data_IF_246713011223
#
_entry.id   IF_246713011223
#
_cell.length_a   1.000
_cell.length_b   1.000
_cell.length_c   1.000
_cell.angle_alpha   90.00
_cell.angle_beta   90.00
_cell.angle_gamma   90.00
#
_symmetry.space_group_name_H-M   'P 1'
#
loop_
_entity.id
_entity.type
_entity.pdbx_description
1 polymer ?
#
# COMPACT_ATOMS: atom_id res chain seq x y z
N UNK A 1 -9.90 8.25 25.80
CA UNK A 1 -9.83 6.89 25.57
C UNK A 1 -10.86 5.87 25.15
N UNK A 2 -11.37 5.99 23.72
CA UNK A 2 -12.52 5.21 23.76
C UNK A 2 -12.36 3.79 23.04
N UNK A 3 -12.87 2.76 23.84
CA UNK A 3 -12.85 1.17 23.58
C UNK A 3 -13.08 1.09 22.40
N UNK A 4 -11.42 1.02 21.40
CA UNK A 4 -11.78 0.51 19.99
C UNK A 4 -12.13 -1.03 19.88
N UNK A 5 -13.39 -1.09 20.05
CA UNK A 5 -13.72 -2.77 19.61
C UNK A 5 -13.21 -3.60 18.46
N UNK A 6 -12.16 -4.70 18.86
CA UNK A 6 -11.00 -5.39 18.31
C UNK A 6 -11.86 -6.24 17.03
N UNK A 7 -13.28 -5.97 17.64
CA UNK A 7 -13.65 -6.92 15.94
C UNK A 7 -13.86 -6.50 14.86
N UNK A 8 -13.76 -5.96 14.63
CA UNK A 8 -14.09 -5.14 13.08
C UNK A 8 -12.82 -5.06 12.43
N UNK A 9 -11.89 -5.62 12.34
CA UNK A 9 -10.60 -5.42 10.81
C UNK A 9 -11.51 -5.33 9.41
N UNK A 10 -11.17 -4.52 8.57
CA UNK A 10 -11.91 -4.15 7.47
C UNK A 10 -11.59 -5.35 6.58
N UNK A 11 -12.71 -6.27 5.99
CA UNK A 11 -12.17 -7.06 4.84
C UNK A 11 -11.33 -7.16 4.48
N UNK A 12 -10.81 -5.99 4.28
CA UNK A 12 -9.43 -5.87 2.68
C UNK A 12 -7.86 -5.85 3.56
N UNK A 13 -7.63 -6.45 4.99
CA UNK A 13 -6.84 -7.05 5.24
C UNK A 13 -6.57 -7.99 6.01
N UNK A 14 -7.73 -9.19 5.53
CA UNK A 14 -7.80 -10.26 5.95
C UNK A 14 -7.10 -11.09 4.59
N UNK A 15 -6.25 -12.21 5.24
CA UNK A 15 -5.17 -12.88 4.22
C UNK A 15 -5.73 -13.36 3.18
N UNK A 16 -6.92 -14.26 3.55
CA UNK A 16 -7.40 -15.38 2.49
C UNK A 16 -8.65 -14.29 1.29
N UNK A 17 -8.22 -14.51 -0.14
CA UNK A 17 -8.31 -13.74 -0.99
C UNK A 17 -10.14 -14.07 -1.23
N UNK A 18 -10.65 -13.15 -1.74
CA UNK A 18 -12.01 -13.38 -2.54
C UNK A 18 -12.10 -14.35 -3.51
N UNK A 19 -12.17 -16.07 -3.03
CA UNK A 19 -12.42 -17.04 -4.11
C UNK A 19 -13.58 -17.05 -4.70
N UNK A 20 -14.79 -16.34 -4.67
CA UNK A 20 -15.59 -15.95 -5.47
C UNK A 20 -15.59 -15.30 -7.08
N UNK A 21 -14.51 -14.56 -6.87
CA UNK A 21 -14.42 -13.83 -8.18
C UNK A 21 -13.97 -14.56 -9.26
N UNK A 22 -14.51 -14.41 -10.39
CA UNK A 22 -14.72 -14.82 -11.62
C UNK A 22 -13.05 -15.04 -12.05
N UNK A 23 -12.05 -14.41 -11.81
CA UNK A 23 -10.58 -14.19 -12.09
C UNK A 23 -10.17 -15.52 -11.28
N UNK A 24 -10.58 -15.47 -9.58
CA UNK A 24 -10.32 -16.27 -8.56
C UNK A 24 -10.62 -17.85 -9.06
N UNK A 25 -11.41 -17.85 -9.49
CA UNK A 25 -12.56 -19.47 -10.12
C UNK A 25 -11.58 -19.73 -10.96
N UNK A 26 -11.00 -18.95 -12.47
CA UNK A 26 -10.48 -19.65 -13.08
C UNK A 26 -9.06 -20.16 -12.94
N UNK A 27 -8.65 -19.39 -12.26
CA UNK A 27 -6.97 -19.76 -11.64
C UNK A 27 -6.80 -20.88 -11.19
N UNK A 28 -8.47 -20.88 -10.07
CA UNK A 28 -8.50 -22.52 -9.46
C UNK A 28 -8.55 -23.48 -10.29
N UNK A 29 -9.24 -22.81 -11.49
CA UNK A 29 -9.28 -23.81 -12.48
C UNK A 29 -8.16 -24.91 -13.55
N UNK A 30 -7.67 -23.67 -13.43
CA UNK A 30 -5.96 -24.01 -14.55
C UNK A 30 -5.24 -24.77 -13.40
N UNK A 31 -4.88 -24.05 -12.03
CA UNK A 31 -3.97 -24.82 -11.21
C UNK A 31 -4.55 -26.19 -10.97
N UNK A 32 -5.52 -26.39 -10.76
CA UNK A 32 -6.41 -28.08 -10.60
C UNK A 32 -5.77 -28.64 -11.82
N UNK A 33 -6.22 -28.48 -12.55
CA UNK A 33 -5.88 -28.93 -14.20
C UNK A 33 -4.38 -29.44 -14.06
N UNK A 34 -3.71 -28.04 -14.27
CA UNK A 34 -2.00 -28.75 -13.97
C UNK A 34 -1.75 -29.69 -12.56
N UNK A 35 -1.82 -29.61 -11.78
CA UNK A 35 -1.99 -30.63 -11.09
C UNK A 35 -2.40 -31.90 -11.65
N UNK A 36 -3.47 -32.20 -11.88
CA UNK A 36 -4.21 -33.38 -12.52
C UNK A 36 -3.07 -34.02 -13.72
N UNK A 37 -2.85 -32.91 -14.55
CA UNK A 37 -2.02 -33.30 -15.61
C UNK A 37 -0.45 -33.56 -14.70
N UNK A 38 -0.07 -32.81 -14.22
CA UNK A 38 1.34 -33.43 -13.29
C UNK A 38 1.24 -34.82 -12.75
N UNK A 39 -0.05 -34.71 -12.05
CA UNK A 39 0.06 -36.63 -11.42
C UNK A 39 -0.20 -37.97 -12.43
N UNK A 40 -1.53 -36.87 -13.36
CA UNK A 40 -1.48 -38.49 -14.72
C UNK A 40 0.59 -38.37 -14.84
N UNK A 41 0.74 -37.75 -15.50
CA UNK A 41 2.62 -37.91 -16.51
C UNK A 41 2.96 -38.72 -14.99
N UNK A 42 3.19 -38.73 -13.71
CA UNK A 42 3.62 -39.05 -12.76
C UNK A 42 3.45 -40.61 -12.72
N UNK A 43 2.38 -40.80 -12.81
CA UNK A 43 1.73 -42.04 -12.94
C UNK A 43 1.85 -43.09 -13.97
N UNK A 44 2.43 -42.39 -15.15
CA UNK A 44 2.14 -42.67 -16.55
C UNK A 44 3.24 -44.09 -16.48
N UNK A 45 2.37 -45.35 -17.24
CA UNK A 45 2.75 -46.44 -17.02
C UNK A 45 2.71 -47.40 -18.75
N UNK A 46 2.35 -46.27 -19.33
CA UNK A 46 2.05 -46.92 -20.64
C UNK A 46 1.38 -46.82 -21.55
N UNK A 47 -0.18 -47.17 -20.77
CA UNK A 47 -1.31 -47.29 -21.06
C UNK A 47 -2.40 -46.52 -20.56
N UNK A 48 -3.57 -46.51 -21.05
CA UNK A 48 -4.47 -45.45 -20.27
C UNK A 48 -4.34 -43.67 -19.96
N UNK A 49 -3.05 -43.37 -20.09
CA UNK A 49 -3.08 -41.92 -19.60
C UNK A 49 -3.96 -40.80 -19.57
N UNK A 50 -4.84 -41.12 -20.85
CA UNK A 50 -5.97 -39.79 -20.85
C UNK A 50 -7.37 -40.85 -19.84
N UNK A 51 -7.46 -41.96 -19.56
CA UNK A 51 -8.49 -42.20 -18.84
C UNK A 51 -8.32 -41.70 -17.41
N UNK A 52 -6.84 -41.42 -17.27
CA UNK A 52 -5.93 -41.04 -15.76
C UNK A 52 -6.10 -39.69 -15.70
N UNK A 53 -6.15 -39.23 -16.63
CA UNK A 53 -6.02 -37.98 -16.66
C UNK A 53 -7.67 -37.39 -16.52
N UNK A 54 -8.68 -37.52 -17.78
CA UNK A 54 -9.85 -37.17 -16.95
C UNK A 54 -10.56 -37.41 -16.12
N UNK A 55 -10.23 -39.07 -15.07
CA UNK A 55 -10.63 -39.58 -13.94
C UNK A 55 -10.03 -38.51 -12.65
N UNK A 56 -8.49 -37.80 -13.08
CA UNK A 56 -7.84 -37.30 -11.96
C UNK A 56 -8.46 -35.62 -12.25
N UNK A 57 -8.78 -35.13 -13.41
CA UNK A 57 -9.42 -33.89 -13.26
C UNK A 57 -10.57 -33.54 -12.98
N UNK A 58 -11.15 -34.73 -13.71
CA UNK A 58 -12.53 -34.96 -12.87
C UNK A 58 -12.28 -34.20 -11.11
N UNK A 59 -12.09 -35.40 -10.45
CA UNK A 59 -11.79 -35.52 -8.81
C UNK A 59 -11.21 -34.33 -8.59
N UNK A 60 -10.03 -33.93 -8.74
CA UNK A 60 -9.34 -32.73 -8.29
C UNK A 60 -10.00 -31.36 -8.56
N UNK A 61 -10.70 -31.46 -9.77
CA UNK A 61 -11.99 -29.74 -10.26
C UNK A 61 -12.47 -29.69 -9.01
N UNK A 62 -13.57 -30.95 -9.01
CA UNK A 62 -14.68 -31.05 -8.07
C UNK A 62 -13.96 -30.85 -6.76
N UNK A 63 -12.99 -31.77 -6.23
CA UNK A 63 -12.55 -30.90 -4.72
C UNK A 63 -12.26 -29.31 -4.44
N UNK A 64 -11.61 -28.66 -5.66
CA UNK A 64 -11.30 -27.68 -5.32
C UNK A 64 -12.09 -26.64 -5.76
N UNK A 65 -13.02 -26.79 -6.75
CA UNK A 65 -14.46 -25.88 -6.28
C UNK A 65 -15.32 -25.65 -5.32
N UNK A 66 -15.15 -27.08 -4.74
CA UNK A 66 -16.20 -27.48 -3.84
C UNK A 66 -15.60 -26.54 -2.12
N UNK A 67 -14.16 -26.57 -1.85
CA UNK A 67 -13.45 -26.14 -1.18
C UNK A 67 -13.64 -24.57 -1.69
N UNK A 68 -13.37 -23.90 -2.59
CA UNK A 68 -13.48 -22.58 -2.89
C UNK A 68 -14.90 -21.80 -2.76
N UNK A 69 -15.91 -22.65 -2.61
CA UNK A 69 -17.63 -22.13 -2.43
C UNK A 69 -17.17 -22.21 -0.97
N UNK A 70 -17.16 -23.44 -0.49
CA UNK A 70 -17.00 -23.06 1.47
C UNK A 70 -16.55 -22.50 1.86
N UNK A 71 -15.04 -22.32 1.53
CA UNK A 71 -14.04 -20.32 1.96
C UNK A 71 -14.57 -19.80 1.90
N UNK A 72 -15.12 -19.59 0.62
CA UNK A 72 -15.93 -18.37 0.17
C UNK A 72 -17.21 -17.71 1.18
N UNK A 73 -18.03 -18.62 1.22
CA UNK A 73 -19.44 -18.63 2.00
C UNK A 73 -18.80 -18.40 4.09
N UNK A 74 -17.84 -19.08 4.15
CA UNK A 74 -17.54 -19.10 5.13
C UNK A 74 -16.53 -17.62 5.57
N UNK A 75 -15.66 -17.11 4.17
CA UNK A 75 -14.81 -15.91 4.48
C UNK A 75 -16.00 -15.02 5.76
N UNK A 76 -16.71 -14.18 5.86
CA UNK A 76 -17.43 -13.83 6.38
C UNK A 76 -16.98 -13.74 7.88
N UNK A 77 -17.20 -15.16 8.28
CA UNK A 77 -17.10 -15.29 9.28
C UNK A 77 -16.01 -15.69 10.00
N UNK A 78 -15.11 -16.02 8.78
CA UNK A 78 -13.39 -16.25 9.07
C UNK A 78 -12.64 -15.22 9.33
N UNK A 79 -13.23 -13.84 8.89
CA UNK A 79 -12.72 -12.63 8.86
C UNK A 79 -12.85 -12.29 10.48
N UNK A 80 -13.43 -12.66 11.16
CA UNK A 80 -13.47 -12.36 12.97
C UNK A 80 -12.82 -13.27 14.04
N UNK A 81 -11.89 -13.97 13.32
CA UNK A 81 -10.76 -14.70 13.93
C UNK A 81 -9.92 -14.11 13.25
N UNK A 82 -8.44 -14.44 14.30
CA UNK A 82 -6.95 -14.27 14.32
C UNK A 82 -6.59 -14.72 12.85
N UNK A 83 -5.62 -14.31 11.92
CA UNK A 83 -5.32 -15.10 10.87
C UNK A 83 -4.85 -16.25 10.85
N UNK A 84 -3.99 -16.38 12.02
CA UNK A 84 -3.60 -18.04 12.34
C UNK A 84 -5.04 -19.03 12.81
N UNK A 85 -5.89 -18.40 13.19
CA UNK A 85 -6.93 -19.65 13.32
C UNK A 85 -8.12 -19.74 11.99
N UNK A 86 -8.18 -18.32 11.41
CA UNK A 86 -8.57 -18.67 10.13
C UNK A 86 -8.07 -19.43 9.05
N UNK A 87 -6.39 -19.27 9.26
CA UNK A 87 -5.87 -20.03 8.52
C UNK A 87 -5.79 -21.50 8.53
N UNK A 88 -5.66 -21.86 10.13
CA UNK A 88 -6.14 -23.15 10.76
C UNK A 88 -7.19 -24.12 10.16
N UNK A 89 -8.55 -23.33 10.75
CA UNK A 89 -9.98 -23.80 10.00
C UNK A 89 -9.99 -23.75 8.68
N UNK A 90 -9.01 -22.64 7.70
CA UNK A 90 -9.54 -23.34 6.35
C UNK A 90 -8.43 -24.72 5.69
N UNK A 91 -7.49 -24.76 6.29
CA UNK A 91 -6.58 -25.81 6.24
C UNK A 91 -7.40 -27.23 6.40
N UNK A 92 -8.21 -27.24 7.67
CA UNK A 92 -9.11 -28.68 8.15
C UNK A 92 -10.27 -28.45 7.61
N UNK A 93 -10.93 -27.51 7.06
CA UNK A 93 -11.71 -27.45 6.08
C UNK A 93 -11.77 -28.43 4.62
N UNK A 94 -10.56 -27.61 4.33
CA UNK A 94 -9.81 -28.46 3.08
C UNK A 94 -9.52 -29.75 2.84
N UNK A 95 -8.78 -30.45 4.25
CA UNK A 95 -8.67 -32.21 4.29
C UNK A 95 -9.90 -32.53 4.37
N UNK A 96 -10.81 -32.09 5.44
CA UNK A 96 -11.85 -33.03 5.51
C UNK A 96 -12.86 -33.03 4.16
N UNK A 97 -13.08 -31.87 3.52
CA UNK A 97 -13.82 -31.94 2.31
C UNK A 97 -13.14 -33.09 1.48
N UNK A 98 -11.62 -33.27 1.20
CA UNK A 98 -10.76 -34.30 0.55
C UNK A 98 -11.44 -35.35 0.82
N UNK A 99 -11.45 -35.43 1.87
CA UNK A 99 -11.51 -37.00 2.58
C UNK A 99 -12.46 -37.17 2.38
N UNK A 100 -13.55 -36.66 2.61
CA UNK A 100 -15.24 -37.10 2.43
C UNK A 100 -15.51 -37.06 0.95
N UNK A 101 -14.68 -36.49 0.36
CA UNK A 101 -14.57 -36.31 -1.41
C UNK A 101 -14.22 -37.73 -1.91
N UNK A 102 -12.84 -38.13 -1.57
CA UNK A 102 -12.26 -39.30 -1.54
C UNK A 102 -13.15 -40.64 -1.20
N UNK A 103 -13.85 -41.14 -0.71
CA UNK A 103 -14.39 -41.64 0.26
C UNK A 103 -15.73 -42.24 -0.76
N UNK A 104 -16.49 -40.94 -0.75
CA UNK A 104 -17.33 -41.12 -2.03
C UNK A 104 -17.27 -41.36 -3.16
N UNK A 105 -15.91 -41.00 -3.80
CA UNK A 105 -15.52 -41.38 -5.32
C UNK A 105 -15.81 -43.00 -5.44
N UNK A 106 -15.17 -43.93 -4.55
CA UNK A 106 -14.62 -44.88 -4.33
C UNK A 106 -16.24 -45.87 -4.37
N UNK A 107 -17.24 -44.77 -3.22
CA UNK A 107 -18.40 -45.54 -3.04
C UNK A 107 -18.96 -45.54 -4.17
N UNK A 108 -19.18 -44.49 -5.00
CA UNK A 108 -19.84 -44.50 -6.73
C UNK A 108 -18.92 -45.82 -7.35
N UNK A 109 -17.96 -45.78 -7.66
CA UNK A 109 -16.94 -46.56 -7.93
C UNK A 109 -17.57 -47.94 -7.94
N UNK A 110 -17.84 -48.00 -6.59
CA UNK A 110 -18.20 -49.64 -6.74
C UNK A 110 -19.19 -50.10 -6.87
N UNK A 111 -20.55 -48.70 -6.35
CA UNK A 111 -21.69 -48.99 -7.01
C UNK A 111 -22.55 -49.15 -8.37
N UNK A 112 -21.19 -48.32 -9.35
CA UNK A 112 -21.05 -48.69 -10.72
C UNK A 112 -20.78 -49.72 -11.36
N UNK A 113 -20.00 -51.05 -10.18
CA UNK A 113 -19.84 -52.45 -10.41
C UNK A 113 -18.60 -52.12 -11.25
N UNK A 114 -17.54 -51.37 -11.71
CA UNK A 114 -16.47 -51.09 -11.94
C UNK A 114 -15.32 -51.41 -10.91
N UNK A 115 -15.46 -52.27 -9.91
CA UNK A 115 -14.63 -52.29 -8.92
C UNK A 115 -15.01 -53.56 -7.75
N UNK A 116 -14.10 -54.88 -7.73
CA UNK A 116 -14.18 -55.63 -6.85
C UNK A 116 -14.20 -54.83 -5.39
N UNK A 117 -15.23 -54.84 -4.67
CA UNK A 117 -15.31 -54.31 -2.97
C UNK A 117 -14.21 -53.98 -2.08
N UNK A 118 -13.23 -53.33 -1.79
CA UNK A 118 -12.18 -53.49 -1.31
C UNK A 118 -11.92 -51.75 -0.90
N UNK A 119 -12.12 -51.05 0.07
CA UNK A 119 -11.84 -49.50 0.44
C UNK A 119 -10.45 -49.95 0.56
N UNK A 120 -9.89 -48.70 -0.96
CA UNK A 120 -8.72 -48.50 -1.23
C UNK A 120 -7.90 -47.32 0.18
N UNK A 121 -7.46 -47.45 1.03
CA UNK A 121 -6.69 -46.54 2.10
C UNK A 121 -5.69 -45.59 1.71
N UNK A 122 -4.95 -46.75 0.64
CA UNK A 122 -3.29 -46.29 0.14
C UNK A 122 -3.66 -44.92 -0.74
N UNK A 123 -5.44 -44.71 -1.49
CA UNK A 123 -5.63 -43.91 -2.66
C UNK A 123 -6.17 -42.67 -2.00
N UNK A 124 -7.01 -43.16 -0.64
CA UNK A 124 -7.91 -41.61 -0.12
C UNK A 124 -6.58 -41.09 0.92
N UNK A 125 -5.41 -41.94 1.21
CA UNK A 125 -4.36 -41.37 2.12
C UNK A 125 -3.59 -40.79 0.73
N UNK A 126 -3.52 -40.85 -0.19
CA UNK A 126 -2.51 -40.32 -1.23
C UNK A 126 -3.14 -39.15 -1.03
N UNK A 127 -4.54 -38.59 -1.68
CA UNK A 127 -5.24 -37.61 -2.35
C UNK A 127 -5.31 -36.89 -1.02
N UNK A 128 -5.61 -37.22 0.30
CA UNK A 128 -5.64 -36.18 1.26
C UNK A 128 -3.93 -35.47 2.09
N UNK A 129 -2.92 -36.75 1.36
CA UNK A 129 -1.66 -36.22 1.78
C UNK A 129 -1.32 -35.07 0.71
N UNK A 130 -1.58 -35.19 -0.46
CA UNK A 130 -1.65 -34.04 -1.44
C UNK A 130 -2.75 -32.60 -1.14
N UNK A 131 -3.41 -32.92 -1.20
CA UNK A 131 -4.46 -31.92 -0.74
C UNK A 131 -4.06 -30.97 0.55
N UNK A 132 -3.36 -31.86 1.44
CA UNK A 132 -2.46 -31.45 2.59
C UNK A 132 -1.39 -30.24 2.38
N UNK A 133 -0.82 -30.42 1.04
CA UNK A 133 1.10 -29.94 0.87
C UNK A 133 0.21 -28.97 -0.26
N UNK A 134 -1.01 -28.95 -0.97
CA UNK A 134 -0.87 -27.85 -1.74
C UNK A 134 -2.06 -26.47 -0.65
N UNK A 135 -2.51 -27.11 0.39
CA UNK A 135 -3.58 -25.90 0.87
C UNK A 135 -2.51 -25.47 1.83
N UNK A 136 -1.41 -25.93 2.30
CA UNK A 136 -0.09 -25.95 3.04
C UNK A 136 0.64 -24.38 1.81
N UNK A 137 0.70 -25.12 0.98
CA UNK A 137 1.21 -24.10 0.00
C UNK A 137 1.06 -23.10 0.06
N UNK A 138 -0.78 -22.67 -0.77
CA UNK A 138 -1.24 -21.67 -0.89
C UNK A 138 -1.73 -20.89 0.27
N UNK A 139 -1.52 -21.58 1.48
CA UNK A 139 -2.10 -20.93 2.68
C UNK A 139 -0.28 -19.81 2.87
N UNK A 140 0.53 -20.61 2.62
CA UNK A 140 1.53 -19.92 2.96
C UNK A 140 1.25 -18.43 1.70
N UNK A 141 1.30 -18.63 0.30
CA UNK A 141 1.14 -17.48 -0.30
C UNK A 141 0.25 -16.90 0.07
N UNK A 142 -0.81 -16.73 0.43
CA UNK A 142 -1.81 -16.04 0.69
C UNK A 142 -1.45 -14.77 1.90
N UNK A 143 -0.77 -16.08 2.51
CA UNK A 143 -0.31 -14.85 4.25
C UNK A 143 0.72 -14.10 3.55
N UNK A 144 1.96 -14.13 2.84
CA UNK A 144 2.64 -13.39 2.19
C UNK A 144 2.68 -12.55 1.56
N UNK A 145 1.29 -12.81 0.84
CA UNK A 145 0.53 -11.85 -0.14
C UNK A 145 -0.06 -10.64 0.90
N UNK A 146 -0.38 -11.28 1.73
CA UNK A 146 -1.34 -10.16 2.62
C UNK A 146 -0.43 -9.01 3.61
N UNK A 147 0.79 -9.56 3.68
CA UNK A 147 2.07 -8.98 4.56
C UNK A 147 2.26 -8.34 3.34
N UNK A 148 3.01 -8.49 2.35
CA UNK A 148 2.98 -7.84 1.14
C UNK A 148 2.60 -5.87 1.29
N UNK A 149 1.11 -6.62 0.84
CA UNK A 149 0.35 -5.38 0.57
C UNK A 149 0.18 -4.28 1.87
N UNK A 150 0.34 -5.07 3.07
CA UNK A 150 0.40 -4.01 4.47
C UNK A 150 1.73 -3.33 4.39
N UNK A 151 2.58 -3.89 4.14
CA UNK A 151 3.84 -3.13 3.73
C UNK A 151 3.93 -1.92 2.57
N UNK A 152 3.27 -2.44 1.64
CA UNK A 152 3.29 -1.35 0.40
C UNK A 152 2.17 -0.18 0.56
N UNK A 153 1.33 -0.63 1.48
CA UNK A 153 0.34 0.42 2.16
C UNK A 153 0.73 1.39 3.08
N UNK A 154 1.72 0.63 4.00
CA UNK A 154 2.77 1.46 5.34
C UNK A 154 3.80 2.63 4.50
N UNK A 155 4.18 1.99 3.04
CA UNK A 155 5.35 2.61 2.88
C UNK A 155 4.55 3.46 1.94
N UNK A 156 3.63 3.33 1.05
CA UNK A 156 2.29 4.78 0.27
C UNK A 156 2.63 5.34 1.49
N UNK A 157 1.48 5.29 2.79
CA UNK A 157 1.19 5.97 3.51
C UNK A 157 2.55 7.12 4.38
N UNK A 158 3.84 6.27 4.32
CA UNK A 158 4.49 7.33 5.13
C UNK A 158 5.14 8.55 4.08
N UNK A 159 5.10 8.07 2.49
CA UNK A 159 5.62 8.70 1.40
C UNK A 159 5.05 9.71 1.84
N UNK A 160 3.13 9.47 1.70
CA UNK A 160 2.66 10.48 1.70
C UNK A 160 2.31 11.76 2.72
N UNK A 161 2.84 10.89 3.85
CA UNK A 161 3.13 11.34 5.10
C UNK A 161 4.17 12.90 4.74
N UNK A 162 5.30 12.43 4.64
CA UNK A 162 6.61 13.07 4.32
C UNK A 162 6.69 14.13 2.94
N UNK A 163 5.65 13.29 1.52
CA UNK A 163 5.34 14.62 0.70
C UNK A 163 4.06 15.69 1.53
N UNK A 164 3.25 15.58 2.41
CA UNK A 164 2.44 16.38 3.36
C UNK A 164 2.85 17.18 4.08
N UNK A 165 4.34 16.45 4.89
CA UNK A 165 5.51 17.48 5.84
C UNK A 165 6.30 18.66 5.29
N UNK A 166 6.49 18.46 3.75
CA UNK A 166 6.76 19.32 3.19
C UNK A 166 6.11 20.52 2.53
N UNK A 167 5.05 20.91 2.97
CA UNK A 167 3.57 22.08 3.08
C UNK A 167 3.38 22.10 4.35
N UNK A 168 3.97 23.41 5.00
CA UNK A 168 3.74 23.42 6.61
C UNK A 168 2.38 23.94 6.55
N UNK A 169 1.16 23.25 6.53
CA UNK A 169 0.10 23.29 6.62
C UNK A 169 -0.05 25.23 6.94
N UNK A 170 0.69 25.08 8.40
CA UNK A 170 -0.02 26.83 8.86
C UNK A 170 0.54 27.45 8.36
N UNK A 171 1.93 27.61 7.29
CA UNK A 171 2.01 28.46 6.53
C UNK A 171 1.11 28.70 5.39
N UNK A 172 0.37 28.04 4.86
CA UNK A 172 -0.68 27.60 3.60
C UNK A 172 -1.55 28.92 4.12
N UNK A 173 -2.90 28.31 5.31
CA UNK A 173 -3.22 28.44 6.10
C UNK A 173 -3.27 30.64 6.43
N UNK A 174 -1.91 30.45 7.00
CA UNK A 174 -1.98 32.78 7.21
C UNK A 174 -1.92 32.80 5.68
N UNK A 175 -1.17 32.41 5.43
CA UNK A 175 -1.16 33.15 3.99
C UNK A 175 -2.22 33.29 2.95
N UNK A 176 -3.17 32.69 3.04
CA UNK A 176 -4.41 32.69 2.75
C UNK A 176 -5.22 33.60 3.24
N UNK A 177 -4.81 33.45 4.54
CA UNK A 177 -5.96 34.38 5.46
C UNK A 177 -5.77 36.11 5.23
N UNK A 178 -4.22 36.26 4.78
CA UNK A 178 -3.65 37.56 4.53
C UNK A 178 -4.37 37.85 3.15
N UNK A 179 -4.06 36.84 2.27
CA UNK A 179 -4.51 36.89 1.15
C UNK A 179 -6.00 37.53 0.81
N UNK A 180 -7.09 36.92 1.39
CA UNK A 180 -8.20 37.35 1.48
C UNK A 180 -8.52 38.76 2.25
N UNK A 181 -7.78 39.19 3.22
CA UNK A 181 -7.58 40.49 3.55
C UNK A 181 -7.38 41.40 2.53
N UNK A 182 -6.48 41.20 1.97
CA UNK A 182 -5.61 41.86 1.27
C UNK A 182 -6.60 42.10 -0.42
N UNK A 183 -7.22 41.40 -0.68
CA UNK A 183 -8.14 41.44 -1.97
C UNK A 183 -8.98 42.44 -1.98
N UNK A 184 -9.53 42.66 -1.29
CA UNK A 184 -10.35 44.12 -0.85
C UNK A 184 -9.95 45.50 -0.35
N UNK A 185 -8.57 45.43 0.60
CA UNK A 185 -7.66 46.84 0.40
C UNK A 185 -6.23 47.32 -0.70
N UNK A 186 -6.36 46.10 -0.73
CA UNK A 186 -4.86 46.50 -2.03
C UNK A 186 -4.97 45.21 -2.82
N UNK A 187 -5.60 44.99 -4.01
CA UNK A 187 -5.59 44.10 -4.97
C UNK A 187 -4.16 43.76 -5.59
N UNK A 188 -3.63 44.99 -6.02
CA UNK A 188 -2.31 44.26 -6.38
C UNK A 188 -1.56 43.46 -5.32
N UNK A 189 -1.22 43.99 -4.39
CA UNK A 189 -0.66 43.13 -3.43
C UNK A 189 -1.11 41.76 -2.78
N UNK A 190 -2.65 41.32 -3.17
CA UNK A 190 -2.75 40.41 -3.20
C UNK A 190 -2.55 39.13 -4.48
N UNK A 191 -2.36 39.90 -5.32
CA UNK A 191 -1.92 39.65 -6.87
C UNK A 191 -0.83 38.93 -6.56
N UNK A 192 0.39 39.98 -5.85
CA UNK A 192 1.60 39.75 -5.88
C UNK A 192 2.06 38.27 -4.66
N UNK A 193 1.10 38.46 -4.10
CA UNK A 193 1.20 37.42 -2.72
C UNK A 193 0.67 35.63 -3.38
N UNK A 194 -0.44 35.85 -4.84
CA UNK A 194 -1.34 34.75 -5.35
C UNK A 194 0.78 33.72 -6.21
N UNK A 195 1.05 35.22 -6.96
CA UNK A 195 2.45 34.44 -7.62
C UNK A 195 3.37 34.62 -6.78
N UNK A 196 3.87 34.72 -5.80
CA UNK A 196 4.67 34.39 -4.69
C UNK A 196 4.64 32.50 -4.43
N UNK A 197 3.06 32.69 -3.81
CA UNK A 197 2.82 31.37 -3.15
C UNK A 197 2.58 30.48 -4.12
N UNK A 198 2.60 31.10 -5.54
CA UNK A 198 2.35 29.80 -6.17
C UNK A 198 4.05 29.56 -6.91
N UNK A 199 4.88 30.35 -6.86
CA UNK A 199 6.51 29.83 -7.28
C UNK A 199 6.70 29.37 -5.72
N UNK A 200 6.55 29.36 -4.85
CA UNK A 200 6.94 28.52 -3.33
C UNK A 200 6.37 26.88 -3.82
N UNK A 201 5.34 26.94 -3.97
CA UNK A 201 5.03 25.54 -4.32
C UNK A 201 5.38 25.04 -5.51
N UNK A 202 5.38 25.30 -6.50
CA UNK A 202 6.66 24.77 -7.80
C UNK A 202 7.41 24.64 -6.87
N UNK A 203 8.21 25.04 -6.38
CA UNK A 203 9.44 25.30 -5.86
C UNK A 203 9.41 23.48 -4.98
N UNK A 204 8.48 24.05 -4.14
CA UNK A 204 8.44 22.38 -2.71
C UNK A 204 8.25 21.26 -3.78
N UNK A 205 7.23 21.41 -4.75
CA UNK A 205 6.92 19.80 -5.91
C UNK A 205 7.68 19.42 -6.32
N UNK A 206 8.98 20.39 -6.65
CA UNK A 206 10.10 20.01 -7.54
C UNK A 206 10.84 18.90 -7.29
N UNK A 207 11.67 18.34 -8.25
CA UNK A 207 12.43 16.88 -7.56
C UNK A 207 13.64 17.34 -7.06
N UNK A 208 13.64 17.20 -5.86
CA UNK A 208 15.38 17.68 -5.08
C UNK A 208 16.45 16.66 -5.68
N UNK A 209 16.38 16.14 -6.91
CA UNK A 209 17.60 15.43 -7.41
C UNK A 209 18.49 16.18 -8.04
N UNK A 210 17.84 17.45 -9.02
CA UNK A 210 18.37 18.38 -9.26
C UNK A 210 19.09 19.70 -8.46
N UNK A 211 20.46 19.82 -8.66
CA UNK A 211 20.84 20.84 -8.37
C UNK A 211 20.26 22.07 -8.77
N UNK A 212 20.08 23.17 -7.77
CA UNK A 212 19.51 24.44 -8.35
C UNK A 212 20.72 25.75 -8.29
N UNK A 213 20.78 26.86 -8.85
CA UNK A 213 21.20 27.96 -8.36
C UNK A 213 21.54 28.70 -7.10
N UNK A 214 22.28 28.77 -6.66
CA UNK A 214 21.82 29.69 -5.11
C UNK A 214 21.20 30.98 -5.53
N UNK A 215 21.03 31.57 -6.82
CA UNK A 215 20.14 32.92 -7.16
C UNK A 215 18.39 31.99 -7.16
N UNK A 216 18.02 31.26 -7.33
CA UNK A 216 16.77 30.12 -7.18
C UNK A 216 16.84 30.05 -6.18
N UNK A 217 17.37 29.82 -4.80
CA UNK A 217 17.42 29.97 -3.77
C UNK A 217 16.52 30.84 -2.76
N UNK A 218 17.39 31.89 -3.53
CA UNK A 218 17.43 33.23 -2.98
C UNK A 218 16.39 33.72 -3.35
N UNK A 219 16.05 33.68 -4.85
CA UNK A 219 14.55 33.99 -4.97
C UNK A 219 13.83 33.63 -4.37
N UNK A 220 13.15 32.06 -4.25
CA UNK A 220 11.75 31.01 -3.07
C UNK A 220 12.37 31.99 -1.60
N UNK A 221 13.33 32.47 -1.29
CA UNK A 221 13.35 32.92 -0.07
C UNK A 221 13.07 34.40 0.41
N UNK A 222 13.57 35.23 -0.97
CA UNK A 222 12.73 36.41 -0.98
C UNK A 222 10.96 36.42 -0.92
N UNK A 223 10.60 35.34 -1.82
CA UNK A 223 9.11 35.66 -1.78
C UNK A 223 8.63 34.97 -0.62
N UNK A 224 8.92 34.31 0.10
CA UNK A 224 9.14 33.66 1.15
C UNK A 224 8.65 34.73 2.50
N UNK A 225 10.07 35.45 2.50
CA UNK A 225 9.61 36.48 3.54
C UNK A 225 9.06 37.86 3.09
N UNK A 226 8.73 38.28 1.65
CA UNK A 226 7.81 38.80 1.28
C UNK A 226 6.60 38.55 1.66
N UNK A 227 5.60 37.41 1.66
CA UNK A 227 4.64 36.86 2.44
C UNK A 227 4.26 36.96 3.73
N UNK A 228 5.78 36.62 4.72
CA UNK A 228 5.87 36.72 6.02
C UNK A 228 6.09 38.10 6.55
N UNK A 229 6.46 39.22 5.97
CA UNK A 229 6.09 40.80 6.26
C UNK A 229 5.27 41.12 6.06
N UNK A 230 4.46 40.81 4.59
CA UNK A 230 2.53 41.29 4.93
C UNK A 230 1.94 40.47 6.08
N UNK A 231 2.29 39.48 6.52
CA UNK A 231 1.59 38.86 7.58
C UNK A 231 1.93 39.74 9.24
N UNK A 232 3.11 39.86 9.42
CA UNK A 232 3.57 40.32 10.45
C UNK A 232 4.19 41.50 10.58
N UNK A 233 4.18 42.73 9.50
CA UNK A 233 3.77 44.17 9.18
C UNK A 233 4.98 44.52 9.94
N UNK A 234 5.36 45.30 10.38
CA UNK A 234 6.05 46.35 11.06
C UNK A 234 6.98 45.25 12.55
N UNK A 235 6.84 44.50 12.23
CA UNK A 235 7.36 43.10 13.40
C UNK A 235 8.74 42.42 12.43
N UNK A 236 8.54 42.63 11.49
CA UNK A 236 9.37 41.31 10.73
C UNK A 236 10.22 42.61 9.72
N UNK A 237 11.56 42.91 10.07
CA UNK A 237 12.82 44.07 8.69
C UNK A 237 13.30 42.11 8.65
N UNK A 238 13.54 42.44 6.88
CA UNK A 238 14.49 41.69 6.50
C UNK A 238 15.91 42.57 5.74
N UNK A 239 17.18 42.05 6.41
CA UNK A 239 18.34 42.43 5.47
C UNK A 239 19.08 41.86 4.86
N UNK A 240 19.36 42.20 3.36
CA UNK A 240 20.00 40.96 2.16
C UNK A 240 21.20 41.45 2.33
N UNK A 241 22.38 40.89 2.56
CA UNK A 241 23.82 41.61 2.51
C UNK A 241 24.29 40.23 1.52
N UNK A 242 23.95 40.67 0.20
CA UNK A 242 24.65 39.68 -0.97
C UNK A 242 26.04 40.00 -1.46
N UNK A 243 27.03 39.46 -1.01
CA UNK A 243 28.11 39.94 -1.74
C UNK A 243 29.15 38.69 -2.59
N UNK A 244 28.32 37.72 -2.96
CA UNK A 244 28.48 36.81 -3.46
C UNK A 244 28.34 36.32 -4.81
N UNK A 245 28.38 36.12 -5.99
CA UNK A 245 28.10 35.51 -7.38
C UNK A 245 27.16 34.31 -7.08
N UNK A 246 25.98 34.29 -7.43
CA UNK A 246 25.18 33.88 -7.11
C UNK A 246 24.57 32.75 -8.44
N UNK A 247 24.88 33.15 -9.55
CA UNK A 247 25.10 32.03 -10.90
C UNK A 247 25.82 31.13 -10.82
N UNK A 248 26.64 31.35 -10.31
CA UNK A 248 27.67 30.40 -10.43
C UNK A 248 27.86 29.10 -9.26
N UNK A 249 27.23 29.26 -8.33
CA UNK A 249 27.05 28.44 -6.70
C UNK A 249 25.60 27.53 -6.93
N UNK A 250 25.81 26.27 -7.08
CA UNK A 250 24.67 25.30 -7.45
C UNK A 250 24.67 24.36 -5.93
N UNK A 251 23.33 24.15 -5.08
CA UNK A 251 23.38 23.86 -4.35
C UNK A 251 21.84 22.55 -4.00
N UNK A 252 21.57 21.83 -3.26
CA UNK A 252 20.57 21.38 -3.22
C UNK A 252 18.79 22.17 -3.29
N UNK A 253 18.22 21.74 -3.52
CA UNK A 253 17.09 22.72 -3.41
C UNK A 253 16.43 22.83 -1.95
N UNK A 254 15.88 23.82 -1.42
CA UNK A 254 15.46 24.16 -0.28
C UNK A 254 16.28 23.62 0.84
N UNK A 255 17.69 24.09 0.37
CA UNK A 255 18.65 24.03 1.52
C UNK A 255 18.54 25.53 2.13
N UNK A 256 18.15 26.42 1.35
CA UNK A 256 18.16 27.84 2.40
C UNK A 256 17.21 28.29 3.05
N UNK A 257 15.96 27.86 2.63
CA UNK A 257 14.53 27.67 2.86
C UNK A 257 14.06 27.75 4.07
N UNK A 258 14.54 26.48 4.92
CA UNK A 258 14.51 26.04 6.50
C UNK A 258 15.08 26.86 7.42
N UNK A 259 16.12 27.32 6.98
CA UNK A 259 17.18 28.36 7.73
C UNK A 259 16.21 29.26 7.93
N UNK A 260 16.28 30.53 6.99
CA UNK A 260 15.01 31.42 6.74
C UNK A 260 13.68 31.28 7.44
N UNK A 261 13.26 29.58 7.18
CA UNK A 261 11.95 29.58 7.87
C UNK A 261 11.61 29.65 9.26
N UNK A 262 13.02 29.18 9.99
CA UNK A 262 13.62 28.89 11.53
C UNK A 262 14.02 30.22 11.49
N UNK A 263 14.36 30.91 11.77
CA UNK A 263 14.81 32.13 11.91
C UNK A 263 13.69 33.34 11.86
N UNK A 264 12.91 33.18 11.02
CA UNK A 264 11.35 33.84 11.38
C UNK A 264 10.21 33.35 12.41
N UNK A 265 10.26 31.82 12.54
CA UNK A 265 9.76 31.21 13.33
C UNK A 265 9.85 31.26 14.48
N UNK A 266 11.12 30.66 15.21
CA UNK A 266 11.65 30.97 16.35
C UNK A 266 12.46 32.27 16.97
N UNK A 267 12.94 32.83 15.80
CA UNK A 267 13.38 34.63 16.26
C UNK A 267 12.20 35.16 16.12
N UNK A 268 11.93 35.41 14.96
CA UNK A 268 10.42 36.49 15.11
C UNK A 268 9.40 36.86 15.43
N UNK A 269 8.47 35.46 15.51
CA UNK A 269 6.58 35.32 15.58
C UNK A 269 6.89 35.41 17.28
N UNK A 270 7.72 34.99 18.26
CA UNK A 270 7.72 35.50 19.71
C UNK A 270 8.14 36.87 20.20
N UNK A 271 8.74 37.49 19.47
CA UNK A 271 8.96 38.69 19.77
C UNK A 271 8.26 39.80 19.81
N UNK A 272 7.22 40.46 20.59
CA UNK A 272 5.96 41.51 20.25
C UNK A 272 6.59 42.05 20.04
N UNK A 273 7.60 42.92 19.91
CA UNK A 273 7.91 44.25 19.32
C UNK A 273 9.34 43.87 17.99
N UNK A 274 8.81 42.83 17.49
CA UNK A 274 9.47 42.03 16.84
C UNK A 274 11.22 42.14 16.61
N UNK A 275 11.47 42.20 15.06
CA UNK A 275 13.19 42.11 14.76
C UNK A 275 13.75 42.00 13.25
N UNK A 276 14.83 42.13 13.17
CA UNK A 276 15.08 41.64 11.83
C UNK A 276 16.07 40.53 11.81
N UNK A 277 15.58 39.79 10.81
CA UNK A 277 16.57 38.82 9.76
C UNK A 277 17.31 39.21 9.34
N UNK A 278 18.78 39.04 9.06
CA UNK A 278 20.12 39.17 8.60
C UNK A 278 20.24 38.14 7.55
N UNK A 279 20.37 38.39 6.08
CA UNK A 279 20.80 37.07 5.58
C UNK A 279 22.24 37.65 4.99
N UNK A 280 23.41 36.88 5.54
CA UNK A 280 24.32 36.92 4.37
C UNK A 280 25.11 36.46 3.40
N UNK A 281 25.63 36.68 2.51
CA UNK A 281 26.27 35.74 1.25
C UNK A 281 27.29 36.08 0.35
N UNK A 282 28.12 35.31 0.98
CA UNK A 282 30.28 36.09 0.52
C UNK A 282 30.57 34.79 0.32
N UNK A 283 31.61 34.87 -0.78
CA UNK A 283 32.48 34.59 -1.34
C UNK A 283 33.82 34.18 -0.41
N UNK A 284 33.97 33.32 -0.33
CA UNK A 284 35.45 33.54 0.69
C UNK A 284 37.03 34.28 -0.10
#
# INVERSE_FOLDING_TARGET
>A
MTNKNVNDRPQTSFFLPDLCQTTSVFLIILNAELLALLLSLARFDGENFWLILARSSLFIQWVALINAAILCALRSRLSRFSDLQAASISYISVILVTFVAALLAQYFDSAAGQVDYVYRWDDVLFSVVIAAIVAAFWMRLFYLQAQYRQQLMAETESRFQALQARIKPHFLFNSMNILTSLIQVAPEKAEKVVEDLSELFRASLSDHKKLVTLQDEVAICKSYLDIEQLRLGDRLKVDWQIQADLDTCYIPPLTLQPLIENAVYHGIQPLVDGGTVTIILQSD
#
